data_IF_651725724594
#
_entry.id   IF_651725724594
#
_cell.length_a   1.000
_cell.length_b   1.000
_cell.length_c   1.000
_cell.angle_alpha   90.00
_cell.angle_beta   90.00
_cell.angle_gamma   90.00
#
_symmetry.space_group_name_H-M   'P 1'
#
loop_
_entity.id
_entity.type
_entity.pdbx_description
1 polymer ?
#
# COMPACT_ATOMS: atom_id res chain seq x y z
N UNK A 1 39.58 60.41 28.80
CA UNK A 1 39.98 60.40 30.22
C UNK A 1 39.26 60.96 31.25
N UNK A 2 38.59 59.98 31.90
CA UNK A 2 37.75 60.19 33.35
C UNK A 2 37.32 59.06 33.55
N UNK A 3 37.77 58.31 34.53
CA UNK A 3 37.36 57.11 35.00
C UNK A 3 36.78 57.32 36.14
N UNK A 4 35.62 56.38 36.61
CA UNK A 4 34.80 56.69 38.15
C UNK A 4 34.36 54.98 37.90
N UNK A 5 34.53 54.69 39.15
CA UNK A 5 34.54 53.16 39.65
C UNK A 5 33.24 53.40 40.31
N UNK A 6 32.51 52.47 41.00
CA UNK A 6 31.65 52.05 41.84
C UNK A 6 30.45 51.55 41.14
N UNK A 7 29.80 50.60 41.58
CA UNK A 7 29.52 49.54 42.54
C UNK A 7 28.98 48.63 42.34
N UNK A 8 29.21 47.17 42.81
CA UNK A 8 28.71 45.94 43.11
C UNK A 8 27.35 46.14 43.91
N UNK A 9 26.10 45.57 43.35
CA UNK A 9 24.89 45.41 44.46
C UNK A 9 24.49 44.15 43.85
N UNK A 10 24.59 42.74 44.44
CA UNK A 10 24.29 41.51 44.25
C UNK A 10 22.89 41.59 44.65
N UNK A 11 22.04 41.60 43.94
CA UNK A 11 20.28 41.08 44.17
C UNK A 11 20.32 39.80 43.97
N UNK A 12 20.37 38.93 45.11
CA UNK A 12 19.89 37.90 44.90
C UNK A 12 18.28 37.67 44.69
N UNK A 13 17.46 37.26 44.00
CA UNK A 13 16.24 37.45 44.19
C UNK A 13 15.80 35.57 43.85
N UNK A 14 15.66 35.78 45.22
CA UNK A 14 15.13 33.81 44.92
C UNK A 14 13.50 33.60 43.93
N UNK A 15 13.30 33.33 42.88
CA UNK A 15 12.70 32.96 42.04
C UNK A 15 12.48 31.52 42.35
N UNK A 16 11.60 31.20 42.97
CA UNK A 16 10.70 29.81 43.27
C UNK A 16 10.07 29.38 42.36
N UNK A 17 10.62 28.93 41.27
CA UNK A 17 9.77 27.65 40.26
C UNK A 17 8.52 27.01 40.92
N UNK A 18 7.48 27.43 41.65
CA UNK A 18 6.88 26.24 41.79
C UNK A 18 6.21 25.37 40.83
N UNK A 19 7.24 24.18 40.32
CA UNK A 19 6.30 23.48 40.29
C UNK A 19 4.97 22.70 40.59
N UNK A 20 3.99 23.38 40.67
CA UNK A 20 3.09 22.48 41.39
C UNK A 20 2.70 21.17 40.27
N UNK A 21 3.41 19.74 41.05
CA UNK A 21 2.82 18.85 40.60
C UNK A 21 1.39 18.60 41.44
N UNK A 22 0.72 18.71 40.33
CA UNK A 22 -0.33 18.20 40.18
C UNK A 22 -0.76 16.74 40.92
N UNK A 23 -0.71 16.55 42.11
CA UNK A 23 -0.71 14.71 42.51
C UNK A 23 -2.44 15.02 42.19
N UNK A 24 -2.40 14.04 40.90
CA UNK A 24 -4.08 13.25 41.44
C UNK A 24 -3.87 12.24 42.36
N UNK A 25 -5.09 12.16 42.60
CA UNK A 25 -5.48 11.21 44.11
C UNK A 25 -4.80 9.63 43.55
N UNK A 26 -3.19 9.55 44.31
CA UNK A 26 -2.98 8.29 44.20
C UNK A 26 -2.77 7.60 42.83
N UNK A 27 -1.39 7.58 42.50
CA UNK A 27 -0.78 6.36 41.89
C UNK A 27 -0.91 5.27 42.47
N UNK A 28 -1.63 4.59 42.80
CA UNK A 28 -2.08 3.07 43.65
C UNK A 28 -0.68 2.27 42.68
N UNK A 29 0.23 2.11 43.61
CA UNK A 29 1.40 1.53 43.36
C UNK A 29 0.37 -0.16 42.90
N UNK A 30 0.77 -0.39 41.74
CA UNK A 30 -0.45 -1.64 41.09
C UNK A 30 0.12 -1.91 39.68
N UNK A 31 0.13 -2.70 38.87
CA UNK A 31 0.14 -3.64 37.75
C UNK A 31 0.01 -2.54 36.85
N UNK A 32 0.40 -2.09 35.52
CA UNK A 32 0.40 -0.94 35.18
C UNK A 32 0.62 -1.36 32.95
N UNK A 33 -0.19 -0.35 32.25
CA UNK A 33 0.41 -1.33 31.14
C UNK A 33 1.29 -0.06 30.47
N UNK A 34 2.47 0.04 30.28
CA UNK A 34 2.76 1.19 29.54
C UNK A 34 2.37 1.06 28.17
N UNK A 35 1.57 1.93 27.25
CA UNK A 35 0.88 2.10 26.41
C UNK A 35 1.83 2.88 25.51
N UNK A 36 2.27 2.72 24.19
CA UNK A 36 2.71 3.86 23.54
C UNK A 36 2.22 3.49 22.03
N UNK A 37 2.11 4.71 21.13
CA UNK A 37 1.69 4.83 20.18
C UNK A 37 2.64 5.36 18.82
N UNK A 38 3.12 4.57 17.90
CA UNK A 38 4.11 5.01 17.24
C UNK A 38 4.09 6.34 16.78
N UNK A 39 5.43 7.51 16.79
CA UNK A 39 4.78 8.62 15.38
C UNK A 39 4.28 8.49 14.32
N UNK A 40 3.26 9.03 13.59
CA UNK A 40 2.23 9.01 12.53
C UNK A 40 3.83 10.35 12.08
N UNK A 41 4.42 10.13 11.15
CA UNK A 41 5.11 10.76 9.63
C UNK A 41 3.84 11.32 8.86
N UNK A 42 3.26 11.97 8.84
CA UNK A 42 2.36 12.32 8.27
C UNK A 42 2.30 14.02 8.17
N UNK A 43 2.29 14.46 6.66
CA UNK A 43 2.74 16.11 6.40
C UNK A 43 1.18 16.86 6.79
N UNK A 44 1.49 17.83 7.88
CA UNK A 44 0.10 18.93 8.41
C UNK A 44 -0.15 18.21 9.11
N UNK A 45 -0.15 16.73 9.41
CA UNK A 45 -0.47 16.94 11.06
C UNK A 45 0.27 17.55 12.09
N UNK A 46 -0.16 17.93 12.87
CA UNK A 46 -0.01 18.69 14.26
C UNK A 46 -0.24 18.00 15.50
N UNK A 47 -1.41 17.48 16.06
CA UNK A 47 -1.73 16.18 16.62
C UNK A 47 -2.38 15.34 16.56
N UNK A 48 -2.82 14.38 17.29
CA UNK A 48 -3.49 13.21 17.51
C UNK A 48 -3.88 12.98 18.09
N UNK A 49 -5.47 12.63 18.49
CA UNK A 49 -5.83 12.32 19.84
C UNK A 49 -6.79 10.91 19.62
N UNK A 50 -6.63 9.97 20.66
CA UNK A 50 -7.38 8.86 20.94
C UNK A 50 -7.96 9.01 22.35
N UNK A 51 -8.89 7.59 21.96
CA UNK A 51 -9.44 7.13 23.58
C UNK A 51 -8.91 5.49 23.61
N UNK A 52 -8.33 5.19 24.96
CA UNK A 52 -8.21 3.94 25.15
C UNK A 52 -9.07 3.72 26.36
N UNK A 53 -8.97 2.44 26.14
CA UNK A 53 -10.16 1.60 27.10
C UNK A 53 -9.03 0.32 27.67
N UNK A 54 -9.48 -0.21 28.77
CA UNK A 54 -8.24 -1.06 29.06
C UNK A 54 -9.67 -2.24 29.81
N UNK A 55 -9.76 -3.69 29.63
CA UNK A 55 -10.83 -4.67 29.86
C UNK A 55 -9.88 -5.47 30.62
N UNK A 56 -10.84 -5.58 31.52
CA UNK A 56 -10.17 -7.41 32.19
C UNK A 56 -10.58 -8.47 31.56
N UNK A 57 -9.65 -9.10 31.58
CA UNK A 57 -9.60 -10.47 29.99
C UNK A 57 -9.10 -9.68 28.53
N UNK A 58 -8.47 -11.04 27.67
CA UNK A 58 -7.98 -11.28 26.58
C UNK A 58 -9.08 -10.74 25.28
N UNK A 59 -10.20 -10.94 25.71
CA UNK A 59 -11.14 -10.49 24.72
C UNK A 59 -12.26 -9.43 25.10
N UNK A 60 -12.14 -8.05 24.54
CA UNK A 60 -12.80 -6.69 24.81
C UNK A 60 -14.48 -6.80 24.98
N UNK A 61 -14.56 -7.95 24.04
CA UNK A 61 -16.51 -7.98 23.98
C UNK A 61 -17.00 -9.10 25.47
N UNK A 62 -15.73 -9.31 25.90
CA UNK A 62 -16.17 -10.44 27.18
C UNK A 62 -15.68 -9.49 28.34
N UNK A 63 -14.85 -9.39 28.42
CA UNK A 63 -14.15 -8.54 29.55
C UNK A 63 -14.74 -7.18 30.10
N UNK A 64 -14.72 -7.21 31.37
CA UNK A 64 -15.00 -5.86 32.27
C UNK A 64 -14.39 -4.34 31.73
N UNK A 65 -14.92 -3.31 31.81
CA UNK A 65 -14.01 -2.62 31.65
C UNK A 65 -13.57 -1.92 33.16
N UNK A 66 -11.62 -1.86 32.79
CA UNK A 66 -11.45 -1.59 34.49
C UNK A 66 -11.52 -0.11 33.92
N UNK A 67 -10.89 0.76 32.72
CA UNK A 67 -11.18 2.54 32.89
C UNK A 67 -10.70 2.36 31.14
N UNK A 68 -11.80 3.92 30.79
CA UNK A 68 -11.58 4.44 30.14
C UNK A 68 -11.25 5.93 30.23
N UNK A 69 -9.85 6.33 28.98
CA UNK A 69 -9.74 7.52 28.86
C UNK A 69 -9.68 8.26 27.73
N UNK A 70 -10.41 8.77 27.21
CA UNK A 70 -10.84 9.72 26.22
C UNK A 70 -9.48 11.17 26.22
N UNK A 71 -9.43 11.28 24.74
CA UNK A 71 -8.87 12.76 24.14
C UNK A 71 -7.64 12.00 24.84
N UNK A 72 -6.44 10.93 25.00
CA UNK A 72 -5.40 11.20 25.48
C UNK A 72 -4.34 11.49 23.85
N UNK A 73 -4.39 12.93 23.75
CA UNK A 73 -3.65 13.42 22.49
C UNK A 73 -1.82 13.89 22.41
N UNK A 74 -1.17 13.79 21.44
CA UNK A 74 0.15 13.56 20.92
C UNK A 74 0.83 15.00 21.54
N UNK A 75 0.00 15.83 21.31
CA UNK A 75 0.56 17.52 22.19
C UNK A 75 0.70 17.33 23.74
N UNK A 76 0.09 16.49 24.21
CA UNK A 76 0.29 16.21 25.87
C UNK A 76 1.08 15.02 26.83
N UNK A 77 0.78 14.71 25.55
CA UNK A 77 1.60 12.75 26.25
C UNK A 77 2.78 12.31 24.95
N UNK A 78 3.28 13.10 24.09
CA UNK A 78 4.06 12.44 23.28
C UNK A 78 4.79 13.94 22.54
N UNK A 79 4.74 13.37 20.80
CA UNK A 79 5.81 14.37 20.12
C UNK A 79 4.83 15.56 19.47
N UNK A 80 3.76 16.06 19.44
CA UNK A 80 2.85 16.84 19.05
C UNK A 80 3.05 16.68 17.16
N UNK A 81 2.47 15.38 17.23
CA UNK A 81 2.21 15.05 16.03
C UNK A 81 1.66 13.72 15.71
N UNK A 82 1.37 12.99 16.20
CA UNK A 82 1.06 11.68 16.61
C UNK A 82 1.41 10.38 17.87
N UNK A 83 2.66 10.13 18.36
CA UNK A 83 2.94 9.56 18.93
C UNK A 83 2.12 10.22 20.59
N UNK A 84 2.03 9.23 21.28
CA UNK A 84 1.21 8.97 22.98
C UNK A 84 1.99 7.95 23.27
N UNK A 85 2.68 8.16 24.60
CA UNK A 85 2.85 7.13 25.74
C UNK A 85 2.69 7.62 26.83
N UNK A 86 1.13 6.64 27.61
CA UNK A 86 0.75 6.49 28.38
C UNK A 86 0.65 5.40 29.27
N UNK A 87 0.79 5.79 30.86
CA UNK A 87 0.36 4.29 31.67
C UNK A 87 -0.80 4.35 32.36
N UNK A 88 -1.63 3.41 32.53
CA UNK A 88 -2.66 3.04 33.18
C UNK A 88 -2.69 1.95 33.59
N UNK A 89 -3.69 1.63 34.87
CA UNK A 89 -3.54 0.53 35.70
C UNK A 89 -4.39 -0.84 34.76
N UNK A 90 -3.89 -1.89 34.99
CA UNK A 90 -4.53 -3.23 34.58
C UNK A 90 -5.06 -3.62 35.51
N UNK A 91 -5.76 -5.10 35.13
CA UNK A 91 -6.07 -6.24 36.26
C UNK A 91 -5.60 -6.97 36.02
N UNK A 92 -4.63 -7.46 37.10
CA UNK A 92 -3.66 -8.47 36.84
C UNK A 92 -4.34 -10.07 37.70
N UNK A 93 -5.62 -9.63 38.26
CA UNK A 93 -6.27 -11.15 38.66
C UNK A 93 -7.08 -12.09 38.04
N UNK A 94 -6.91 -13.66 38.15
CA UNK A 94 -7.39 -14.43 37.25
C UNK A 94 -6.26 -14.70 35.70
N UNK A 95 -5.27 -14.64 36.29
CA UNK A 95 -3.70 -14.93 34.83
C UNK A 95 -3.44 -13.83 34.46
N UNK A 96 -3.87 -12.57 34.79
CA UNK A 96 -3.38 -11.03 34.43
C UNK A 96 -3.47 -10.93 32.91
N UNK A 97 -4.34 -11.51 32.00
CA UNK A 97 -4.74 -11.28 31.14
C UNK A 97 -5.84 -9.58 30.83
N UNK A 98 -4.59 -9.15 29.96
CA UNK A 98 -5.96 -7.47 29.85
C UNK A 98 -5.34 -7.34 28.00
N UNK A 99 -7.03 -6.34 28.19
CA UNK A 99 -6.80 -5.91 26.51
C UNK A 99 -6.55 -4.41 26.53
N UNK A 100 -6.58 -4.12 25.51
CA UNK A 100 -6.35 -2.52 25.58
C UNK A 100 -6.94 -2.57 23.82
N UNK A 101 -7.95 -1.41 23.87
CA UNK A 101 -8.39 -0.91 22.77
C UNK A 101 -7.85 0.78 22.80
N UNK A 102 -7.49 0.83 21.35
CA UNK A 102 -6.97 2.20 21.14
C UNK A 102 -8.13 2.87 20.20
N UNK A 103 -8.72 3.75 20.19
CA UNK A 103 -9.86 4.59 19.09
C UNK A 103 -8.59 5.64 18.79
N UNK A 104 -8.57 5.87 17.32
CA UNK A 104 -8.51 7.25 16.84
C UNK A 104 -9.76 8.24 17.09
N UNK A 105 -9.65 9.42 17.80
CA UNK A 105 -10.43 10.01 17.63
C UNK A 105 -10.05 11.24 16.66
N UNK A 106 -9.70 11.67 16.52
CA UNK A 106 -9.23 13.11 15.87
C UNK A 106 -7.19 13.21 15.55
N UNK A 107 -7.47 13.73 13.70
CA UNK A 107 -6.23 14.27 13.43
C UNK A 107 -6.38 15.73 13.66
N UNK A 108 -5.55 16.94 13.44
CA UNK A 108 -5.62 17.94 13.46
C UNK A 108 -4.36 18.57 12.99
N UNK A 109 -4.48 19.62 12.03
CA UNK A 109 -3.46 20.28 11.50
C UNK A 109 -3.09 21.96 12.08
N UNK A 110 -2.60 22.76 12.11
CA UNK A 110 -2.08 23.79 12.67
C UNK A 110 -2.40 24.06 14.66
N UNK A 111 -1.70 23.41 14.86
CA UNK A 111 -1.56 23.35 16.31
C UNK A 111 -2.11 21.73 17.47
N UNK A 112 -2.13 21.65 18.77
CA UNK A 112 -2.89 20.93 19.29
C UNK A 112 -4.00 21.15 18.78
N UNK A 113 -4.63 19.68 19.19
CA UNK A 113 -6.21 19.03 18.91
C UNK A 113 -6.86 20.02 19.79
N UNK A 114 -8.13 20.75 19.99
CA UNK A 114 -9.35 21.43 20.35
C UNK A 114 -9.81 20.22 21.59
N UNK A 115 -9.91 20.41 22.84
CA UNK A 115 -10.53 19.61 23.76
C UNK A 115 -11.87 20.11 23.47
N UNK A 116 -12.37 21.49 23.20
CA UNK A 116 -13.79 21.97 22.53
C UNK A 116 -14.05 22.40 21.36
N UNK A 117 -14.92 22.36 20.74
CA UNK A 117 -14.93 22.87 19.64
C UNK A 117 -14.86 24.54 19.06
N UNK A 118 -13.81 24.94 18.37
CA UNK A 118 -13.44 25.95 18.16
C UNK A 118 -11.91 26.59 18.64
N UNK A 119 -11.29 26.07 19.27
CA UNK A 119 -10.01 26.21 19.71
C UNK A 119 -8.69 25.58 18.89
N UNK A 120 -7.93 27.01 18.39
CA UNK A 120 -6.16 26.77 17.80
C UNK A 120 -5.79 26.37 16.60
N UNK A 121 -6.29 24.52 16.66
CA UNK A 121 -6.22 24.05 15.43
C UNK A 121 -7.60 23.27 14.58
N UNK A 122 -7.20 22.80 13.45
CA UNK A 122 -8.62 22.56 12.42
C UNK A 122 -8.62 21.14 12.96
N UNK A 123 -9.61 20.19 13.01
CA UNK A 123 -9.40 19.04 12.55
C UNK A 123 -9.61 18.75 11.06
N UNK A 124 -8.89 17.33 10.81
CA UNK A 124 -8.84 17.37 9.46
C UNK A 124 -10.10 16.41 9.64
N UNK A 125 -10.54 16.99 8.34
CA UNK A 125 -12.22 16.31 7.35
C UNK A 125 -11.90 14.42 7.72
N UNK A 126 -12.46 13.60 8.05
CA UNK A 126 -12.46 12.86 8.22
C UNK A 126 -12.95 11.67 7.06
N UNK A 127 -13.22 12.72 5.93
CA UNK A 127 -13.08 12.37 4.72
C UNK A 127 -11.80 12.17 4.05
N UNK A 128 -10.98 12.83 4.74
CA UNK A 128 -9.53 12.91 4.17
C UNK A 128 -8.40 12.02 4.36
N UNK A 129 -9.18 10.92 5.10
CA UNK A 129 -8.02 10.12 5.84
C UNK A 129 -8.90 8.82 6.38
N UNK A 130 -8.43 7.95 5.85
CA UNK A 130 -9.09 6.35 6.82
C UNK A 130 -8.84 5.99 8.27
N UNK A 131 -9.69 5.98 8.85
CA UNK A 131 -9.23 5.79 10.29
C UNK A 131 -9.29 4.45 10.63
N UNK A 132 -7.90 3.81 11.05
CA UNK A 132 -7.81 2.31 11.02
C UNK A 132 -8.19 2.03 12.44
N UNK A 133 -8.37 2.81 13.24
CA UNK A 133 -8.80 2.45 14.63
C UNK A 133 -10.07 3.01 15.04
N UNK A 134 -11.21 2.86 14.06
CA UNK A 134 -12.65 3.88 14.25
C UNK A 134 -13.92 2.65 15.55
N UNK A 135 -14.04 3.60 16.23
CA UNK A 135 -15.30 3.18 17.02
C UNK A 135 -16.24 2.52 16.32
N UNK A 136 -17.40 1.52 16.88
CA UNK A 136 -16.65 1.27 18.72
C UNK A 136 -15.71 -0.28 18.36
N UNK A 137 -14.89 -0.38 17.39
CA UNK A 137 -14.31 -1.62 17.35
C UNK A 137 -12.91 -1.40 17.87
N UNK A 138 -12.52 -0.22 17.38
CA UNK A 138 -10.36 0.33 17.60
C UNK A 138 -10.15 -1.01 17.08
N UNK A 139 -8.43 -0.67 17.87
CA UNK A 139 -7.46 -1.56 17.38
C UNK A 139 -6.91 -2.33 18.72
N UNK A 140 -6.97 -3.15 19.00
CA UNK A 140 -7.10 -4.16 20.39
C UNK A 140 -5.96 -5.10 20.24
N UNK A 141 -4.87 -4.81 20.71
CA UNK A 141 -4.06 -5.23 21.74
C UNK A 141 -4.31 -6.34 23.00
N UNK A 142 -3.59 -7.41 23.40
CA UNK A 142 -3.55 -8.44 24.40
C UNK A 142 -2.35 -7.94 25.19
N UNK A 143 -1.92 -8.13 26.32
CA UNK A 143 -0.81 -8.09 27.03
C UNK A 143 -1.00 -8.84 28.61
N UNK A 144 0.00 -9.52 29.08
CA UNK A 144 -0.46 -9.80 30.61
C UNK A 144 0.52 -8.97 31.52
N UNK A 145 -0.64 -8.35 32.54
CA UNK A 145 -0.63 -7.89 33.43
C UNK A 145 1.08 -8.13 34.49
N UNK A 146 1.85 -7.82 34.95
CA UNK A 146 2.75 -8.47 36.18
C UNK A 146 2.53 -7.12 36.80
N UNK A 147 2.48 -8.41 38.77
CA UNK A 147 2.64 -7.46 39.41
C UNK A 147 4.14 -6.92 39.62
N UNK A 148 3.51 -5.37 39.65
CA UNK A 148 4.91 -4.40 40.26
C UNK A 148 5.61 -4.38 39.24
N UNK A 149 5.36 -3.96 37.92
CA UNK A 149 6.34 -4.02 36.66
C UNK A 149 5.26 -3.52 35.65
N UNK A 150 5.71 -2.24 34.57
CA UNK A 150 4.08 -2.02 33.87
C UNK A 150 4.44 -2.90 32.82
N UNK A 151 4.03 -3.62 32.11
CA UNK A 151 3.67 -4.25 30.40
C UNK A 151 4.08 -3.02 29.42
N UNK A 152 5.14 -3.38 28.52
CA UNK A 152 4.80 -2.34 26.95
C UNK A 152 3.90 -3.18 26.16
N UNK A 153 2.67 -2.23 26.03
CA UNK A 153 1.95 -2.47 24.58
C UNK A 153 1.94 -1.14 23.72
N UNK A 154 2.44 -1.72 22.31
CA UNK A 154 2.54 -1.09 21.22
C UNK A 154 1.43 -1.07 20.23
N UNK A 155 1.27 -0.16 19.59
CA UNK A 155 0.81 0.39 18.46
C UNK A 155 1.43 1.25 17.68
N UNK A 156 1.67 0.28 16.37
CA UNK A 156 2.37 0.71 15.26
C UNK A 156 1.12 1.18 14.00
N UNK A 157 0.84 2.22 13.79
CA UNK A 157 -0.09 2.82 12.92
C UNK A 157 0.07 3.42 11.80
N UNK A 158 0.05 3.00 10.63
CA UNK A 158 0.03 3.75 9.25
C UNK A 158 -1.34 4.04 9.16
N UNK A 159 -1.26 5.63 8.28
CA UNK A 159 -2.60 6.06 8.36
C UNK A 159 -2.85 6.28 6.56
N UNK A 160 -3.50 5.69 6.33
CA UNK A 160 -4.38 5.86 4.82
C UNK A 160 -4.94 7.55 4.35
N UNK A 161 -4.18 8.48 4.07
CA UNK A 161 -5.09 9.27 3.38
C UNK A 161 -5.54 10.20 2.13
N UNK A 162 -6.35 10.69 2.11
CA UNK A 162 -6.50 11.15 0.86
C UNK A 162 -6.08 12.12 0.10
N UNK A 163 -4.89 11.92 -1.03
CA UNK A 163 -3.67 12.59 -1.62
C UNK A 163 -4.90 13.44 -2.36
N UNK A 164 -4.46 15.08 -2.40
CA UNK A 164 -4.85 15.82 -3.43
C UNK A 164 -3.81 16.54 -4.37
N UNK A 165 -2.74 16.07 -4.29
CA UNK A 165 -1.58 16.86 -4.92
C UNK A 165 -1.88 16.00 -6.44
N UNK A 166 -2.10 16.38 -7.61
CA UNK A 166 -2.38 16.33 -9.30
C UNK A 166 -1.23 15.30 -9.57
N UNK A 167 -1.56 14.48 -10.30
CA UNK A 167 -1.37 13.96 -11.34
C UNK A 167 -2.33 12.24 -11.63
N UNK A 168 -3.07 11.90 -10.51
CA UNK A 168 -4.14 10.96 -10.49
C UNK A 168 -5.86 11.25 -9.99
N UNK A 169 -6.81 10.75 -10.57
CA UNK A 169 -8.16 11.43 -9.88
C UNK A 169 -8.42 11.35 -8.41
N UNK A 170 -7.92 9.88 -8.15
CA UNK A 170 -7.93 10.10 -6.59
C UNK A 170 -6.95 8.72 -5.82
N UNK A 171 -6.20 9.64 -5.23
CA UNK A 171 -4.85 9.20 -4.58
C UNK A 171 -4.99 9.02 -3.01
N UNK A 172 -4.60 7.76 -2.32
CA UNK A 172 -4.39 7.63 -1.11
C UNK A 172 -3.13 7.57 -0.54
N UNK A 173 -2.62 7.73 0.63
CA UNK A 173 -1.04 7.71 1.11
C UNK A 173 -1.09 7.11 2.52
N UNK A 174 0.13 6.34 2.55
CA UNK A 174 0.98 5.50 3.61
C UNK A 174 1.84 5.90 4.13
N UNK A 175 2.00 6.28 4.95
CA UNK A 175 3.70 6.56 5.78
C UNK A 175 4.73 7.93 5.04
N UNK A 176 4.16 8.49 4.10
CA UNK A 176 4.95 9.27 3.08
C UNK A 176 4.99 8.80 1.81
N UNK A 177 4.41 7.42 1.88
CA UNK A 177 4.17 6.43 0.32
C UNK A 177 2.83 7.59 -0.32
N UNK A 178 2.61 8.35 -1.39
CA UNK A 178 1.16 8.61 -2.26
C UNK A 178 0.98 7.51 -3.41
N UNK A 179 0.00 6.90 -3.04
CA UNK A 179 -0.44 5.78 -4.35
C UNK A 179 -1.97 6.33 -4.76
N UNK A 180 -2.40 5.91 -6.06
CA UNK A 180 -3.92 5.63 -6.56
C UNK A 180 -4.20 4.59 -6.91
N UNK A 181 -4.83 4.11 -6.86
CA UNK A 181 -6.08 2.86 -7.27
C UNK A 181 -6.97 3.03 -8.11
N UNK A 182 -7.39 2.03 -9.69
CA UNK A 182 -8.71 2.33 -9.98
C UNK A 182 -8.89 0.77 -10.75
N UNK A 183 -9.54 0.50 -11.10
CA UNK A 183 -10.03 0.04 -12.52
C UNK A 183 -11.30 0.44 -13.27
N UNK A 184 -10.37 0.38 -14.86
CA UNK A 184 -11.78 0.81 -15.49
C UNK A 184 -12.09 0.04 -16.88
N UNK A 185 -13.59 -0.60 -17.14
CA UNK A 185 -13.49 -0.82 -18.35
C UNK A 185 -13.96 -0.18 -19.46
N UNK A 186 -14.25 1.22 -19.41
CA UNK A 186 -14.29 2.29 -19.98
C UNK A 186 -14.07 3.49 -20.11
N UNK A 187 -13.79 4.41 -21.80
CA UNK A 187 -13.23 5.72 -21.51
C UNK A 187 -13.94 6.07 -21.94
N UNK A 188 -14.48 7.70 -21.14
CA UNK A 188 -15.52 8.52 -21.47
C UNK A 188 -16.92 7.94 -22.41
N UNK A 189 -17.14 7.24 -21.24
CA UNK A 189 -18.46 6.45 -21.48
C UNK A 189 -18.88 5.23 -22.75
N UNK A 190 -17.55 5.26 -23.78
CA UNK A 190 -17.56 4.00 -24.14
C UNK A 190 -16.72 3.02 -24.40
N UNK A 191 -16.49 1.57 -24.90
CA UNK A 191 -15.87 0.92 -24.54
C UNK A 191 -13.98 1.12 -24.10
N UNK A 192 -13.47 0.61 -23.43
CA UNK A 192 -11.92 0.50 -23.39
C UNK A 192 -11.19 -0.58 -24.18
N UNK A 193 -11.10 -0.13 -25.56
CA UNK A 193 -10.27 -0.86 -26.06
C UNK A 193 -8.52 -0.25 -26.47
N UNK A 194 -8.11 -1.46 -26.14
CA UNK A 194 -6.60 -1.11 -25.81
C UNK A 194 -5.52 -2.49 -26.37
N UNK A 195 -6.11 -3.48 -25.32
CA UNK A 195 -5.45 -4.85 -26.25
C UNK A 195 -6.08 -5.46 -27.67
N UNK A 196 -5.05 -6.08 -28.64
CA UNK A 196 -5.52 -6.36 -29.74
C UNK A 196 -6.02 -7.92 -29.42
N UNK A 197 -7.17 -8.26 -29.84
CA UNK A 197 -7.75 -9.87 -30.06
C UNK A 197 -7.09 -10.46 -31.09
N UNK A 198 -5.65 -11.58 -30.58
CA UNK A 198 -5.36 -12.22 -31.56
C UNK A 198 -6.53 -13.02 -33.18
N UNK A 199 -7.80 -13.16 -32.84
CA UNK A 199 -8.44 -14.11 -33.09
C UNK A 199 -8.94 -12.37 -34.89
N UNK A 200 -9.15 -11.44 -33.69
CA UNK A 200 -9.59 -10.58 -35.53
C UNK A 200 -8.15 -9.72 -35.68
N UNK A 201 -7.87 -9.22 -34.73
CA UNK A 201 -6.75 -8.11 -35.36
C UNK A 201 -7.08 -6.91 -34.87
N UNK A 202 -7.45 -6.84 -34.06
CA UNK A 202 -8.44 -5.07 -33.88
C UNK A 202 -8.17 -5.24 -32.58
N UNK A 203 -8.54 -3.77 -32.01
CA UNK A 203 -8.71 -4.08 -30.42
C UNK A 203 -10.05 -4.22 -29.70
N UNK A 204 -9.67 -4.93 -28.67
CA UNK A 204 -11.27 -5.76 -27.91
C UNK A 204 -11.31 -4.62 -26.78
N UNK A 205 -13.04 -4.95 -26.16
CA UNK A 205 -12.63 -4.32 -24.89
C UNK A 205 -11.75 -5.36 -24.00
N UNK A 206 -11.48 -4.23 -23.04
CA UNK A 206 -10.24 -4.34 -21.88
C UNK A 206 -10.79 -3.90 -20.77
N UNK A 207 -10.42 -4.40 -19.55
CA UNK A 207 -10.47 -4.00 -18.38
C UNK A 207 -9.18 -3.94 -18.17
N UNK A 208 -8.89 -2.83 -17.03
CA UNK A 208 -7.36 -2.48 -16.41
C UNK A 208 -7.34 -2.20 -14.74
N UNK A 209 -6.60 -3.37 -14.37
CA UNK A 209 -6.29 -2.68 -13.05
C UNK A 209 -4.70 -1.79 -12.64
N UNK A 210 -4.90 -0.91 -12.35
CA UNK A 210 -4.19 0.32 -12.46
C UNK A 210 -3.96 0.37 -10.65
N UNK A 211 -2.42 0.66 -10.46
CA UNK A 211 -1.91 0.90 -9.53
C UNK A 211 -0.10 1.60 -9.65
N UNK A 212 -0.63 2.44 -8.67
CA UNK A 212 0.91 3.49 -8.73
C UNK A 212 1.19 3.77 -7.67
N UNK A 213 2.29 3.91 -6.86
CA UNK A 213 2.90 4.62 -5.76
C UNK A 213 4.16 5.51 -6.27
N UNK A 214 4.17 6.84 -5.23
CA UNK A 214 5.60 7.10 -5.01
C UNK A 214 5.63 7.95 -3.79
N UNK A 215 6.68 7.22 -2.96
CA UNK A 215 7.30 7.53 -1.49
C UNK A 215 7.72 8.80 -1.65
N UNK A 216 7.95 9.40 -0.19
CA UNK A 216 8.37 11.13 -0.10
C UNK A 216 9.73 10.91 -0.94
N UNK A 217 10.67 11.99 -1.04
CA UNK A 217 11.63 12.76 -1.23
C UNK A 217 12.39 11.81 -0.17
N UNK A 218 13.62 11.36 -1.57
CA UNK A 218 14.77 10.47 -1.11
C UNK A 218 14.83 9.39 -0.58
N UNK A 219 13.40 8.89 -0.50
CA UNK A 219 12.67 7.02 0.20
C UNK A 219 12.72 6.58 -1.21
N UNK A 220 12.75 5.32 -1.24
CA UNK A 220 12.41 4.16 -2.38
C UNK A 220 10.92 3.83 -2.14
N UNK A 221 10.58 3.58 -3.10
CA UNK A 221 8.91 3.11 -3.70
C UNK A 221 9.28 1.40 -3.78
N UNK A 222 8.45 0.92 -2.85
CA UNK A 222 8.34 -0.52 -2.78
C UNK A 222 7.02 -0.54 -3.02
N UNK A 223 6.29 -1.25 -4.24
CA UNK A 223 5.22 -2.03 -4.83
C UNK A 223 4.91 -3.09 -4.55
N UNK A 224 4.13 -3.64 -3.70
CA UNK A 224 3.70 -5.16 -3.53
C UNK A 224 2.29 -5.40 -3.95
N UNK A 225 2.52 -6.69 -4.71
CA UNK A 225 0.93 -7.24 -5.21
C UNK A 225 0.87 -8.59 -5.04
N UNK A 226 -0.73 -9.03 -4.57
CA UNK A 226 -1.23 -10.57 -4.89
C UNK A 226 -1.37 -11.00 -6.81
N UNK A 227 -1.27 -12.11 -6.31
CA UNK A 227 -2.14 -12.33 -7.99
C UNK A 227 -3.70 -11.66 -7.84
N UNK A 228 -3.91 -11.25 -9.28
CA UNK A 228 -5.11 -11.04 -9.40
C UNK A 228 -6.09 -11.99 -10.02
N UNK A 229 -7.40 -12.26 -9.21
CA UNK A 229 -8.08 -13.24 -9.63
C UNK A 229 -9.18 -13.15 -9.77
N UNK A 230 -9.98 -13.73 -11.44
CA UNK A 230 -11.21 -13.98 -11.69
C UNK A 230 -11.82 -14.82 -11.03
N UNK A 231 -13.31 -14.30 -10.82
CA UNK A 231 -14.12 -15.40 -10.05
C UNK A 231 -15.35 -15.43 -11.28
N UNK A 232 -15.85 -16.08 -11.27
CA UNK A 232 -17.17 -16.14 -11.87
C UNK A 232 -18.41 -17.50 -11.85
N UNK A 233 -19.16 -16.75 -11.71
CA UNK A 233 -20.61 -17.45 -11.04
C UNK A 233 -21.72 -17.69 -12.03
N UNK A 234 -22.23 -18.55 -12.08
CA UNK A 234 -23.56 -19.25 -12.94
C UNK A 234 -24.90 -18.03 -12.02
N UNK A 235 -26.09 -18.60 -12.88
CA UNK A 235 -27.18 -17.53 -12.72
C UNK A 235 -27.61 -18.12 -11.28
N UNK A 236 -27.19 -19.18 -10.73
CA UNK A 236 -27.75 -19.96 -9.15
C UNK A 236 -27.03 -19.34 -8.27
N UNK A 237 -25.29 -18.49 -8.95
CA UNK A 237 -24.77 -18.32 -7.62
C UNK A 237 -23.10 -18.70 -7.52
N UNK A 238 -23.32 -19.87 -8.41
CA UNK A 238 -22.37 -20.88 -7.67
C UNK A 238 -21.08 -20.96 -8.27
N UNK A 239 -20.06 -20.98 -7.83
CA UNK A 239 -18.57 -20.47 -8.41
C UNK A 239 -18.18 -21.63 -9.56
N UNK A 240 -17.94 -21.13 -10.90
CA UNK A 240 -17.90 -22.04 -12.11
C UNK A 240 -16.49 -21.86 -12.24
N UNK A 241 -15.79 -21.21 -11.85
CA UNK A 241 -13.96 -20.73 -12.23
C UNK A 241 -13.36 -19.33 -11.21
N UNK A 242 -12.50 -20.20 -11.15
CA UNK A 242 -11.50 -19.31 -11.06
C UNK A 242 -10.05 -19.31 -11.50
N UNK A 243 -9.53 -17.81 -11.91
CA UNK A 243 -8.38 -17.86 -12.74
C UNK A 243 -7.30 -16.72 -11.89
N UNK A 244 -6.10 -17.69 -11.47
CA UNK A 244 -5.36 -16.38 -11.06
C UNK A 244 -4.61 -16.12 -12.31
N UNK A 245 -4.29 -14.65 -11.76
CA UNK A 245 -3.30 -14.06 -12.93
C UNK A 245 -2.12 -13.39 -12.44
N UNK A 246 -0.79 -13.77 -13.04
CA UNK A 246 0.37 -13.58 -12.18
C UNK A 246 0.77 -11.91 -12.48
N UNK A 247 0.87 -11.12 -11.81
CA UNK A 247 1.13 -9.57 -12.82
C UNK A 247 2.54 -9.45 -12.77
N UNK A 248 3.27 -10.48 -12.06
CA UNK A 248 4.85 -10.49 -12.34
C UNK A 248 5.55 -10.99 -13.70
N UNK A 249 4.52 -11.29 -14.52
CA UNK A 249 4.77 -11.84 -16.11
C UNK A 249 5.44 -11.06 -17.31
N UNK A 250 5.47 -9.25 -16.33
CA UNK A 250 5.73 -8.28 -17.63
C UNK A 250 7.20 -7.64 -17.22
N UNK A 251 7.51 -6.78 -18.29
CA UNK A 251 6.23 -5.81 -18.68
C UNK A 251 6.18 -6.36 -20.27
N UNK A 252 5.12 -5.84 -21.06
CA UNK A 252 3.81 -5.97 -22.25
C UNK A 252 3.20 -6.99 -22.06
N UNK A 253 2.57 -7.94 -23.11
CA UNK A 253 1.86 -8.73 -23.64
C UNK A 253 2.51 -10.00 -22.79
N UNK A 254 1.48 -10.29 -22.04
CA UNK A 254 1.75 -11.85 -21.42
C UNK A 254 0.94 -12.70 -21.79
N UNK A 255 0.50 -13.09 -23.43
CA UNK A 255 0.17 -13.91 -24.42
C UNK A 255 -1.84 -14.24 -23.56
N UNK A 256 -2.36 -14.87 -23.86
CA UNK A 256 -3.72 -15.07 -23.66
C UNK A 256 -3.96 -15.72 -22.19
N UNK A 257 -5.37 -15.14 -21.46
CA UNK A 257 -5.80 -15.71 -20.47
C UNK A 257 -6.31 -17.33 -20.01
N UNK A 258 -6.01 -17.38 -18.92
CA UNK A 258 -6.54 -19.38 -18.44
C UNK A 258 -8.12 -19.24 -18.22
N UNK A 259 -8.40 -17.76 -18.59
CA UNK A 259 -10.06 -18.06 -18.32
C UNK A 259 -10.51 -18.04 -20.18
N UNK A 260 -11.52 -18.46 -20.24
CA UNK A 260 -12.38 -19.01 -21.62
C UNK A 260 -12.84 -17.83 -22.58
N UNK A 261 -12.78 -16.64 -21.68
CA UNK A 261 -13.71 -15.24 -21.94
C UNK A 261 -12.20 -14.41 -22.06
N UNK A 262 -10.59 -14.62 -21.73
CA UNK A 262 -9.78 -13.29 -21.18
C UNK A 262 -9.16 -13.80 -22.97
N UNK A 263 -9.24 -13.16 -23.84
CA UNK A 263 -8.55 -13.05 -25.32
C UNK A 263 -7.03 -12.53 -24.99
N UNK A 264 -6.70 -11.94 -24.13
CA UNK A 264 -5.32 -11.64 -24.10
C UNK A 264 -4.70 -10.71 -22.59
N UNK A 265 -3.85 -10.93 -22.02
CA UNK A 265 -3.46 -10.51 -20.79
C UNK A 265 -2.38 -9.72 -21.34
N UNK A 266 -2.15 -8.32 -20.41
CA UNK A 266 -0.60 -7.21 -20.56
C UNK A 266 -0.49 -6.56 -19.20
N UNK A 267 0.90 -6.81 -18.86
CA UNK A 267 1.40 -6.34 -17.64
C UNK A 267 2.53 -4.84 -17.40
N UNK A 268 1.90 -4.12 -17.58
CA UNK A 268 2.61 -2.64 -17.70
C UNK A 268 3.40 -2.23 -16.36
N UNK A 269 4.60 -2.24 -16.37
CA UNK A 269 5.29 -1.22 -15.04
C UNK A 269 6.29 0.00 -15.61
N UNK A 270 5.82 0.73 -15.00
CA UNK A 270 6.93 2.22 -15.23
C UNK A 270 7.46 2.95 -14.22
N UNK A 271 8.72 3.14 -14.42
CA UNK A 271 8.85 4.37 -13.28
C UNK A 271 9.27 5.24 -13.49
N UNK A 272 8.79 6.10 -13.00
CA UNK A 272 8.88 8.08 -14.14
C UNK A 272 10.22 8.29 -13.25
N UNK A 273 10.94 9.03 -13.83
CA UNK A 273 12.59 8.96 -13.33
C UNK A 273 12.45 10.63 -12.75
N UNK A 274 11.26 11.61 -13.12
CA UNK A 274 11.15 12.72 -12.63
C UNK A 274 10.53 12.90 -10.87
N UNK A 275 9.70 12.28 -10.76
CA UNK A 275 9.42 12.30 -9.53
C UNK A 275 8.86 10.59 -8.70
N UNK A 276 9.95 9.67 -9.09
CA UNK A 276 9.81 8.80 -8.73
C UNK A 276 8.68 7.38 -8.22
N UNK A 277 7.52 7.98 -8.93
CA UNK A 277 6.78 7.38 -9.19
C UNK A 277 6.59 6.32 -9.95
N UNK A 278 6.38 4.87 -9.03
CA UNK A 278 6.55 3.58 -9.73
C UNK A 278 4.76 3.44 -10.04
N UNK A 279 4.69 2.69 -11.52
CA UNK A 279 2.89 2.22 -11.79
C UNK A 279 3.77 0.46 -12.05
N UNK A 280 2.52 -0.17 -11.79
CA UNK A 280 2.37 -1.33 -11.88
C UNK A 280 0.81 -2.27 -12.33
N UNK A 281 0.44 -2.08 -13.92
CA UNK A 281 -1.27 -1.79 -14.30
C UNK A 281 -1.18 -3.30 -14.97
N UNK A 282 -2.60 -3.90 -14.86
CA UNK A 282 -2.12 -5.12 -15.87
C UNK A 282 -3.91 -5.03 -16.21
N UNK A 283 -3.98 -5.33 -17.71
CA UNK A 283 -4.80 -5.49 -18.55
C UNK A 283 -5.29 -6.80 -19.22
N UNK A 284 -6.35 -6.66 -18.89
CA UNK A 284 -7.45 -7.83 -19.63
C UNK A 284 -8.20 -7.95 -20.77
N UNK A 285 -7.91 -8.20 -21.74
CA UNK A 285 -9.08 -8.50 -23.23
C UNK A 285 -9.77 -9.13 -22.84
N UNK A 286 -11.11 -8.66 -22.80
CA UNK A 286 -12.33 -9.60 -22.37
C UNK A 286 -13.39 -10.07 -23.63
N UNK A 287 -13.93 -10.89 -23.74
CA UNK A 287 -15.00 -11.24 -24.68
C UNK A 287 -16.38 -11.28 -24.48
N UNK A 288 -16.53 -9.80 -24.11
CA UNK A 288 -17.74 -9.92 -23.23
C UNK A 288 -19.31 -10.86 -23.34
N UNK A 289 -19.36 -11.07 -24.83
CA UNK A 289 -20.34 -12.52 -25.59
C UNK A 289 -20.03 -13.87 -24.60
N UNK A 290 -18.86 -13.76 -24.24
CA UNK A 290 -18.28 -15.52 -23.91
C UNK A 290 -18.19 -14.79 -22.16
N UNK A 291 -18.55 -13.90 -21.55
CA UNK A 291 -18.86 -13.81 -20.17
C UNK A 291 -19.92 -15.23 -19.61
N UNK A 292 -19.74 -15.94 -18.49
CA UNK A 292 -20.88 -16.89 -18.21
C UNK A 292 -22.18 -16.53 -17.18
N UNK A 293 -21.63 -15.55 -16.58
CA UNK A 293 -22.89 -15.27 -15.12
C UNK A 293 -22.12 -13.91 -14.83
N UNK A 294 -21.94 -13.77 -13.55
CA UNK A 294 -21.42 -12.82 -12.69
C UNK A 294 -20.03 -13.01 -12.57
N UNK A 295 -19.19 -12.30 -13.01
CA UNK A 295 -17.46 -11.94 -12.46
C UNK A 295 -17.37 -11.17 -11.55
N UNK A 296 -16.51 -11.63 -10.57
CA UNK A 296 -15.70 -10.59 -9.79
C UNK A 296 -14.30 -11.11 -9.95
N UNK A 297 -13.78 -9.44 -10.62
CA UNK A 297 -12.00 -9.45 -10.40
C UNK A 297 -11.81 -9.18 -8.94
N UNK A 298 -10.85 -9.70 -8.43
CA UNK A 298 -9.99 -8.93 -7.20
C UNK A 298 -8.53 -9.72 -7.05
N UNK A 299 -8.15 -8.36 -5.79
CA UNK A 299 -6.87 -8.10 -5.98
C UNK A 299 -6.36 -7.20 -4.65
N UNK A 300 -5.30 -7.37 -4.49
CA UNK A 300 -4.36 -6.54 -2.99
C UNK A 300 -3.09 -6.25 -3.62
N UNK A 301 -3.14 -5.20 -3.11
CA UNK A 301 -1.94 -3.88 -3.11
C UNK A 301 -1.40 -3.59 -1.87
N UNK A 302 -0.08 -3.70 -1.41
CA UNK A 302 0.29 -2.36 -0.49
C UNK A 302 1.63 -1.66 -1.47
N UNK A 303 2.06 -0.55 -0.64
CA UNK A 303 3.39 0.30 -0.61
C UNK A 303 3.86 0.46 0.66
N UNK A 304 5.45 0.84 0.40
CA UNK A 304 6.63 0.99 1.11
C UNK A 304 7.98 1.74 0.85
N UNK A 305 8.02 2.84 2.04
CA UNK A 305 9.24 3.27 1.80
C UNK A 305 10.55 2.52 1.58
N UNK A 306 10.57 1.80 1.93
CA UNK A 306 11.39 0.65 1.95
C UNK A 306 11.04 -0.82 1.96
N UNK A 307 11.82 -1.87 2.12
CA UNK A 307 11.61 -2.97 1.66
C UNK A 307 10.91 -3.95 2.93
N UNK A 308 9.78 -4.80 2.39
CA UNK A 308 8.91 -5.18 3.72
C UNK A 308 9.35 -6.77 3.86
N UNK A 309 10.00 -7.09 5.31
CA UNK A 309 10.63 -8.19 5.35
C UNK A 309 9.38 -9.42 5.20
N UNK A 310 10.02 -10.60 4.13
CA UNK A 310 9.11 -11.72 3.37
C UNK A 310 8.35 -10.94 2.79
N UNK A 311 7.99 -10.13 2.10
CA UNK A 311 6.86 -9.27 1.01
C UNK A 311 5.47 -9.22 2.19
N UNK A 312 6.02 -9.02 3.52
CA UNK A 312 4.74 -8.93 4.78
C UNK A 312 4.94 -7.59 5.36
N UNK A 313 3.85 -6.94 5.58
CA UNK A 313 3.27 -6.22 6.87
C UNK A 313 4.24 -6.68 8.23
N UNK A 314 4.53 -5.70 8.90
CA UNK A 314 5.06 -5.74 9.86
C UNK A 314 3.93 -6.67 10.94
N UNK A 315 4.72 -7.65 11.73
CA UNK A 315 3.62 -8.36 12.96
C UNK A 315 2.99 -7.10 13.68
N UNK A 316 1.46 -7.07 14.19
CA UNK A 316 1.03 -6.30 14.86
C UNK A 316 0.94 -4.89 14.53
N UNK A 317 1.32 -4.57 12.86
CA UNK A 317 0.87 -3.29 12.70
C UNK A 317 -0.07 -2.83 12.23
N UNK A 318 -1.35 -2.13 12.17
CA UNK A 318 -1.92 -1.46 11.58
C UNK A 318 -1.19 -1.00 9.81
N UNK A 319 -1.13 -1.85 8.73
CA UNK A 319 -0.90 -1.15 7.78
C UNK A 319 -1.96 -1.50 6.32
N UNK A 320 -1.92 -0.28 5.90
CA UNK A 320 -3.23 -0.39 4.34
C UNK A 320 -2.85 -1.07 3.44
N UNK A 321 -3.64 -0.92 2.82
CA UNK A 321 -3.43 -2.20 1.40
C UNK A 321 -4.63 -1.39 0.48
N UNK A 322 -4.59 -1.34 -0.20
CA UNK A 322 -5.73 -1.88 -1.43
C UNK A 322 -6.36 -2.92 -2.13
N UNK A 323 -7.53 -3.05 -1.68
CA UNK A 323 -8.32 -4.13 -2.06
C UNK A 323 -9.25 -3.81 -3.69
N UNK A 324 -8.93 -4.66 -4.73
CA UNK A 324 -10.27 -4.78 -5.65
C UNK A 324 -11.21 -5.61 -6.15
N UNK A 325 -12.26 -5.62 -5.27
CA UNK A 325 -13.43 -6.32 -5.31
C UNK A 325 -14.17 -5.56 -6.31
N UNK A 326 -14.29 -5.98 -7.55
CA UNK A 326 -14.77 -5.52 -8.67
C UNK A 326 -15.88 -6.23 -9.45
N UNK A 327 -16.86 -6.01 -9.68
CA UNK A 327 -17.78 -7.19 -10.22
C UNK A 327 -17.83 -6.30 -12.28
N UNK A 328 -17.35 -7.38 -12.54
CA UNK A 328 -16.98 -7.21 -14.33
C UNK A 328 -18.50 -7.53 -15.41
N UNK A 329 -19.07 -8.32 -14.60
CA UNK A 329 -20.34 -8.85 -14.99
C UNK A 329 -21.41 -8.86 -13.91
N UNK A 330 -22.90 -8.64 -14.28
CA UNK A 330 -23.82 -9.16 -13.67
C UNK A 330 -24.45 -10.42 -14.05
N UNK A 331 -24.80 -10.66 -15.82
CA UNK A 331 -25.27 -11.35 -15.89
C UNK A 331 -24.71 -11.73 -17.44
N UNK A 332 -24.66 -13.01 -18.01
CA UNK A 332 -24.17 -13.96 -19.01
C UNK A 332 -23.80 -12.82 -20.13
N UNK A 333 -22.86 -13.11 -20.63
CA UNK A 333 -22.88 -12.36 -22.30
C UNK A 333 -22.79 -10.44 -22.18
N UNK A 334 -22.56 -10.02 -21.10
CA UNK A 334 -22.89 -8.86 -20.46
C UNK A 334 -21.69 -8.08 -19.52
N UNK A 335 -20.65 -7.44 -20.19
CA UNK A 335 -20.01 -6.04 -19.20
C UNK A 335 -20.87 -5.19 -18.40
N UNK A 336 -21.10 -5.65 -17.32
CA UNK A 336 -21.55 -4.13 -16.29
C UNK A 336 -20.25 -3.22 -15.93
N UNK A 337 -18.85 -3.57 -15.53
CA UNK A 337 -18.26 -2.76 -15.36
C UNK A 337 -18.00 -1.22 -15.79
N UNK A 338 -17.58 -0.45 -15.17
CA UNK A 338 -17.27 1.26 -15.46
C UNK A 338 -15.93 1.60 -15.34
N UNK A 339 -15.81 2.97 -14.38
CA UNK A 339 -14.51 3.15 -13.99
C UNK A 339 -14.89 3.35 -12.57
N UNK A 340 -13.60 2.65 -12.01
CA UNK A 340 -14.06 2.42 -10.36
C UNK A 340 -12.57 2.29 -9.36
N UNK A 341 -12.99 4.14 -9.12
CA UNK A 341 -12.05 5.02 -8.32
C UNK A 341 -11.55 4.33 -6.80
N UNK A 342 -11.05 4.34 -6.49
CA UNK A 342 -10.25 3.75 -4.89
C UNK A 342 -11.29 4.98 -3.93
N UNK A 343 -11.68 4.21 -2.94
CA UNK A 343 -12.92 4.71 -1.89
C UNK A 343 -13.89 5.41 -2.61
N UNK A 344 -14.41 5.34 -3.74
CA UNK A 344 -15.62 5.68 -4.32
C UNK A 344 -16.80 5.25 -3.87
N UNK A 345 -17.54 5.46 -3.03
CA UNK A 345 -19.13 4.22 -2.81
C UNK A 345 -19.36 3.71 -3.92
N UNK A 346 -19.25 2.45 -3.72
CA UNK A 346 -19.72 0.88 -4.58
C UNK A 346 -18.61 1.19 -5.48
N UNK A 347 -17.63 1.66 -5.93
CA UNK A 347 -16.67 1.38 -6.83
C UNK A 347 -16.06 -0.31 -6.67
N UNK A 348 -16.22 -0.53 -5.39
CA UNK A 348 -15.39 -1.79 -5.42
C UNK A 348 -13.79 -2.11 -5.29
N UNK A 349 -13.28 -0.50 -5.12
CA UNK A 349 -11.85 -0.37 -4.86
C UNK A 349 -11.64 0.59 -3.36
N UNK A 350 -11.02 -0.18 -2.75
CA UNK A 350 -10.59 0.03 -1.42
C UNK A 350 -9.84 -0.02 -0.83
N UNK A 351 -9.39 1.28 0.20
CA UNK A 351 -8.21 1.30 1.13
C UNK A 351 -8.68 -0.04 2.34
N UNK A 352 -8.22 -1.04 2.82
CA UNK A 352 -8.54 -1.78 4.17
C UNK A 352 -7.09 -1.30 4.60
N UNK A 353 -7.01 -2.29 5.62
CA UNK A 353 -6.20 -2.50 7.00
C UNK A 353 -5.98 -4.11 7.61
N UNK A 354 -4.65 -4.10 7.52
CA UNK A 354 -4.08 -5.40 7.96
C UNK A 354 -4.29 -5.27 9.96
N UNK A 355 -4.27 -5.67 10.71
CA UNK A 355 -4.65 -5.40 11.95
C UNK A 355 -4.80 -6.30 13.49
N UNK A 356 -4.78 -7.45 12.90
CA UNK A 356 -4.42 -9.21 13.51
C UNK A 356 -2.88 -9.54 12.87
N UNK A 357 -3.44 -9.48 12.10
CA UNK A 357 -1.64 -10.58 11.32
C UNK A 357 -0.93 -9.76 10.20
N UNK A 358 -0.09 -10.11 10.07
CA UNK A 358 1.19 -9.73 8.53
C UNK A 358 0.16 -10.16 7.36
N UNK A 359 -0.13 -9.01 6.77
CA UNK A 359 -0.72 -9.40 5.30
C UNK A 359 0.84 -9.53 4.16
N UNK A 360 0.69 -10.47 3.75
CA UNK A 360 1.70 -11.07 2.88
C UNK A 360 1.41 -10.65 1.56
N UNK A 361 1.88 -10.27 0.47
CA UNK A 361 2.02 -9.99 -0.97
C UNK A 361 2.86 -11.43 -1.52
N UNK A 362 2.10 -11.83 -2.79
CA UNK A 362 2.79 -12.69 -3.10
C UNK A 362 4.45 -12.04 -4.35
N UNK A 363 3.73 -11.11 -4.66
CA UNK A 363 5.05 -10.26 -5.60
C UNK A 363 5.66 -8.86 -5.03
N UNK A 364 6.69 -8.22 -5.87
CA UNK A 364 7.29 -7.23 -4.97
C UNK A 364 7.75 -6.56 -6.29
N UNK A 365 7.65 -5.35 -6.40
CA UNK A 365 8.18 -4.65 -7.47
C UNK A 365 9.21 -2.92 -6.44
N UNK A 366 10.35 -2.97 -6.69
CA UNK A 366 11.54 -2.14 -6.24
C UNK A 366 11.17 -1.13 -7.34
N UNK A 367 11.07 0.41 -7.05
CA UNK A 367 10.66 1.44 -7.85
C UNK A 367 12.16 2.24 -7.50
N UNK A 368 13.61 1.19 -7.96
CA UNK A 368 14.75 1.97 -8.24
C UNK A 368 14.63 2.04 -9.65
N UNK A 369 15.20 3.54 -9.67
CA UNK A 369 15.56 4.01 -11.15
C UNK A 369 15.79 3.41 -11.74
N UNK A 370 15.06 3.05 -12.73
CA UNK A 370 15.06 2.69 -14.07
C UNK A 370 16.99 1.64 -14.42
N UNK A 371 16.56 0.31 -13.87
CA UNK A 371 18.31 -0.51 -13.83
C UNK A 371 19.00 0.15 -14.82
N UNK A 372 20.00 1.59 -14.12
CA UNK A 372 20.96 1.36 -14.71
C UNK A 372 21.46 0.17 -15.65
N UNK A 373 21.50 -0.09 -16.86
CA UNK A 373 22.13 -1.30 -17.32
C UNK A 373 23.72 -1.57 -17.04
N UNK A 374 23.04 -1.42 -15.79
CA UNK A 374 24.62 -2.70 -14.87
C UNK A 374 24.03 -3.82 -14.88
N UNK A 375 24.94 -4.59 -16.28
CA UNK A 375 24.65 -6.09 -16.21
C UNK A 375 23.17 -6.76 -15.96
N UNK A 376 22.17 -6.13 -16.91
CA UNK A 376 21.48 -7.56 -17.02
C UNK A 376 22.23 -8.81 -17.73
N UNK A 377 22.64 -10.04 -16.83
CA UNK A 377 23.56 -10.81 -17.35
C UNK A 377 23.25 -11.11 -19.31
N UNK A 378 24.44 -11.05 -20.13
CA UNK A 378 23.43 -11.54 -21.02
C UNK A 378 22.69 -12.33 -21.58
N UNK A 379 21.52 -12.04 -21.91
CA UNK A 379 20.39 -13.12 -22.26
C UNK A 379 20.37 -13.51 -23.46
N UNK A 380 20.60 -14.42 -24.10
CA UNK A 380 21.57 -15.10 -25.76
C UNK A 380 19.58 -15.00 -26.51
N UNK A 381 19.51 -14.62 -27.68
CA UNK A 381 18.37 -15.04 -28.42
C UNK A 381 19.01 -15.69 -29.81
N UNK A 382 18.40 -17.32 -29.72
CA UNK A 382 18.77 -17.82 -30.67
C UNK A 382 18.05 -19.15 -29.87
N UNK A 383 16.80 -19.48 -29.93
CA UNK A 383 16.50 -20.89 -29.81
C UNK A 383 14.95 -21.08 -30.99
N UNK A 384 14.86 -22.78 -31.02
CA UNK A 384 13.30 -22.79 -32.18
C UNK A 384 12.57 -22.52 -30.82
N UNK A 385 11.75 -21.49 -30.85
CA UNK A 385 10.13 -21.18 -29.76
C UNK A 385 9.54 -22.00 -29.96
N UNK A 386 9.33 -23.21 -28.96
CA UNK A 386 8.68 -23.95 -28.99
C UNK A 386 7.12 -23.76 -28.73
N UNK A 387 6.33 -23.61 -30.20
CA UNK A 387 4.96 -23.24 -30.79
C UNK A 387 5.12 -22.48 -32.20
N UNK A 388 6.49 -21.44 -32.29
CA UNK A 388 6.32 -21.34 -34.12
C UNK A 388 7.44 -22.07 -34.83
N UNK A 389 6.26 -22.47 -35.70
CA UNK A 389 7.28 -23.36 -36.81
C UNK A 389 8.30 -22.13 -37.82
N UNK A 390 9.28 -22.00 -37.42
CA UNK A 390 10.50 -21.41 -37.55
C UNK A 390 11.37 -21.08 -36.90
N UNK A 391 12.93 -20.44 -37.80
CA UNK A 391 13.63 -20.31 -36.53
C UNK A 391 13.49 -18.50 -36.71
N UNK A 392 13.55 -17.77 -35.12
CA UNK A 392 13.80 -16.21 -34.78
C UNK A 392 15.07 -16.43 -34.97
N UNK A 393 15.60 -15.50 -35.52
CA UNK A 393 16.62 -14.32 -35.86
C UNK A 393 16.67 -12.68 -35.78
N UNK A 394 17.57 -12.41 -35.26
CA UNK A 394 17.69 -11.04 -35.55
C UNK A 394 18.70 -10.46 -36.18
N UNK A 395 18.09 -9.61 -36.79
CA UNK A 395 19.21 -8.71 -37.81
C UNK A 395 19.72 -7.65 -36.81
N UNK A 396 21.11 -6.73 -37.11
CA UNK A 396 21.52 -5.23 -36.74
C UNK A 396 21.84 -4.94 -38.32
N UNK A 397 21.03 -3.39 -38.59
CA UNK A 397 21.64 -2.59 -39.40
C UNK A 397 21.18 -1.91 -39.03
N UNK A 398 22.14 -0.42 -39.62
CA UNK A 398 21.90 1.05 -39.34
C UNK A 398 20.60 1.87 -38.94
N UNK A 399 19.45 0.90 -39.73
CA UNK A 399 18.31 1.32 -39.55
C UNK A 399 17.67 0.46 -38.52
N UNK A 400 18.09 0.31 -37.49
CA UNK A 400 18.28 -0.42 -36.13
C UNK A 400 17.70 -2.01 -36.29
N UNK A 401 17.46 -2.52 -35.28
CA UNK A 401 17.27 -4.16 -35.12
C UNK A 401 15.90 -4.48 -35.77
N UNK A 402 16.07 -5.89 -36.09
CA UNK A 402 14.50 -6.22 -36.93
C UNK A 402 14.87 -8.02 -36.58
N UNK A 403 13.42 -7.98 -35.95
CA UNK A 403 13.28 -9.57 -35.56
C UNK A 403 12.70 -10.18 -36.65
N UNK A 404 13.31 -11.97 -37.33
CA UNK A 404 12.31 -12.61 -38.16
C UNK A 404 11.83 -13.57 -37.66
N UNK A 405 11.00 -14.00 -37.40
CA UNK A 405 10.23 -15.57 -36.99
C UNK A 405 9.48 -16.08 -37.97
N UNK A 406 9.79 -17.07 -38.55
CA UNK A 406 8.88 -18.25 -39.51
C UNK A 406 8.30 -17.71 -41.42
N UNK A 407 9.77 -16.88 -41.17
CA UNK A 407 9.94 -15.73 -42.48
C UNK A 407 9.42 -14.65 -42.57
N UNK A 408 8.65 -14.23 -41.32
CA UNK A 408 8.01 -12.80 -41.35
C UNK A 408 8.95 -12.25 -40.92
N UNK A 409 9.22 -10.79 -41.20
CA UNK A 409 10.17 -10.04 -40.62
C UNK A 409 9.64 -8.64 -40.01
N UNK A 410 10.05 -8.13 -38.41
CA UNK A 410 9.25 -6.66 -38.05
C UNK A 410 9.74 -5.88 -38.63
N UNK A 411 9.50 -4.78 -38.31
CA UNK A 411 9.05 -3.26 -38.42
C UNK A 411 10.82 -3.30 -37.91
N UNK A 412 11.82 -2.14 -38.13
CA UNK A 412 12.76 -1.95 -37.76
C UNK A 412 12.63 -1.28 -35.97
N UNK A 413 13.27 -1.72 -35.00
CA UNK A 413 13.48 -1.16 -33.62
C UNK A 413 14.66 -0.25 -33.56
N UNK A 414 14.70 1.19 -33.63
CA UNK A 414 15.54 1.71 -32.88
C UNK A 414 16.44 1.72 -31.87
N UNK A 415 17.51 1.14 -31.69
CA UNK A 415 18.25 1.28 -30.28
C UNK A 415 18.65 2.46 -30.03
N UNK A 416 18.60 3.29 -28.33
CA UNK A 416 19.33 4.61 -28.05
C UNK A 416 20.44 4.60 -28.46
N UNK A 417 21.23 5.53 -28.81
CA UNK A 417 22.55 5.65 -28.83
C UNK A 417 23.45 5.44 -27.56
N UNK A 418 24.38 4.11 -28.21
CA UNK A 418 25.44 3.44 -27.36
C UNK A 418 25.04 2.01 -27.01
N UNK A 419 23.78 1.87 -27.59
CA UNK A 419 23.45 0.46 -27.35
C UNK A 419 23.24 -0.29 -28.88
N UNK A 420 24.10 -1.69 -28.76
CA UNK A 420 24.38 -2.80 -29.72
C UNK A 420 23.80 -4.39 -29.19
N UNK A 421 23.88 -5.17 -30.35
CA UNK A 421 23.43 -6.28 -29.94
C UNK A 421 24.42 -6.80 -30.18
N UNK A 422 25.22 -7.79 -29.15
CA UNK A 422 26.77 -8.90 -29.05
C UNK A 422 26.09 -9.99 -28.99
N UNK A 423 26.74 -10.87 -29.54
CA UNK A 423 26.99 -12.69 -29.28
C UNK A 423 26.13 -13.13 -29.42
N UNK A 424 25.25 -13.57 -30.74
CA UNK A 424 24.33 -14.33 -31.17
C UNK A 424 24.71 -15.61 -30.86
N UNK A 425 24.44 -16.92 -30.53
CA UNK A 425 24.38 -18.28 -30.29
C UNK A 425 22.94 -18.80 -30.24
N UNK A 426 22.85 -20.12 -31.06
CA UNK A 426 20.96 -20.77 -31.31
C UNK A 426 21.41 -22.12 -30.40
N UNK A 427 21.77 -22.61 -29.70
CA UNK A 427 21.37 -24.13 -28.80
C UNK A 427 21.95 -24.17 -27.38
N UNK A 428 21.08 -24.40 -26.80
CA UNK A 428 21.04 -24.51 -25.09
C UNK A 428 22.55 -25.74 -24.56
N UNK A 429 23.41 -26.29 -25.69
CA UNK A 429 24.61 -26.98 -25.53
C UNK A 429 26.00 -26.13 -25.52
N UNK A 430 25.76 -25.15 -25.63
CA UNK A 430 26.98 -24.36 -26.29
C UNK A 430 27.99 -24.47 -24.73
N UNK A 431 27.31 -24.77 -23.96
CA UNK A 431 28.39 -24.68 -22.44
C UNK A 431 29.70 -25.77 -22.39
N UNK A 432 29.96 -26.68 -23.16
CA UNK A 432 30.58 -27.60 -22.97
C UNK A 432 32.18 -27.35 -24.45
N UNK A 433 32.46 -26.69 -24.85
CA UNK A 433 33.26 -26.26 -25.71
C UNK A 433 34.48 -25.15 -25.38
N UNK A 434 34.87 -25.32 -23.99
CA UNK A 434 36.36 -24.93 -23.39
C UNK A 434 36.79 -25.63 -23.05
N UNK A 435 37.08 -26.98 -22.50
CA UNK A 435 38.37 -27.62 -22.31
C UNK A 435 37.80 -29.47 -22.63
N UNK A 436 38.06 -29.52 -23.63
CA UNK A 436 38.36 -30.81 -24.14
C UNK A 436 37.95 -31.22 -25.38
#
# INVERSE_FOLDING_TARGET
MKMTRNAALLLACGLAAACSSQQTPADAAGPGLAINVAPLSLPNVTDACYALTIFAGADPTTGEVVWTKSHVCASQYGDNAGSVSFVGTCDASDGGASSVRLVMEDMCQGGPCPATPGGGASSIPTSAWHNPCAAPDGCVKTATCQANSDTPVGFDLTIARTATQGFFDVAVSFSDVFCSAKLDCERNGGPLLLLHDPATGERGQTAVVAWACSAGPGADTWLYYDNITLRCYDGDDLLIGEWPYDPSLGPGNAGPGSAPFVFQTAVYRTVEASNGVASWNMAFGLRPDALPGRCVLSARATASDGALANNATADGAVYPYVQWEVELSSAAATLSCGGHQVDVPGSGVTTEYARSAPETFTHTMQASAAPTVASVGRTTCGATIASLDGDASFAVSPEGITARIGGSQSPFYHLADGLALDGCCGDPCCDNAVNR
#
